data_IF_198774969072
#
_entry.id   IF_198774969072
#
_cell.length_a   1.000
_cell.length_b   1.000
_cell.length_c   1.000
_cell.angle_alpha   90.00
_cell.angle_beta   90.00
_cell.angle_gamma   90.00
#
_symmetry.space_group_name_H-M   'P 1'
#
loop_
_entity.id
_entity.type
_entity.pdbx_description
1 polymer ?
#
# COMPACT_ATOMS: atom_id res chain seq x y z
N UNK A 1 -3.17 -15.81 7.81
CA UNK A 1 -1.56 -15.85 7.09
C UNK A 1 -1.59 -15.04 5.35
N UNK A 2 -2.55 -15.60 4.90
CA UNK A 2 -2.82 -14.61 3.12
C UNK A 2 -3.31 -13.38 3.56
N UNK A 3 -4.39 -13.11 4.96
CA UNK A 3 -4.68 -11.38 5.06
C UNK A 3 -3.62 -10.65 5.69
N UNK A 4 -3.01 -11.56 6.18
CA UNK A 4 -1.56 -10.63 7.07
C UNK A 4 -1.10 -10.10 5.57
N UNK A 5 -0.43 -11.16 4.87
CA UNK A 5 0.38 -10.72 3.75
C UNK A 5 -0.32 -9.55 2.57
N UNK A 6 -1.61 -9.87 2.62
CA UNK A 6 -2.56 -8.88 1.65
C UNK A 6 -2.11 -7.50 2.82
N UNK A 7 -2.55 -7.73 4.13
CA UNK A 7 -2.72 -6.40 4.76
C UNK A 7 -1.04 -5.44 4.85
N UNK A 8 0.10 -6.19 4.25
CA UNK A 8 1.41 -5.66 4.17
C UNK A 8 1.70 -5.20 2.43
N UNK A 9 0.69 -5.84 1.76
CA UNK A 9 0.65 -5.49 0.11
C UNK A 9 -0.32 -4.37 0.08
N UNK A 10 -1.06 -4.03 0.97
CA UNK A 10 -2.32 -3.01 0.99
C UNK A 10 -1.96 -1.84 1.38
N UNK A 11 -0.97 -2.07 2.59
CA UNK A 11 0.04 -1.05 3.64
C UNK A 11 0.60 -0.52 2.56
N UNK A 12 1.88 -0.92 1.44
CA UNK A 12 2.97 -0.52 0.89
C UNK A 12 2.29 -0.13 -0.28
N UNK A 13 1.47 -0.51 -0.79
CA UNK A 13 0.60 0.11 -1.91
C UNK A 13 -0.18 1.57 -1.65
N UNK A 14 -0.88 1.73 -0.19
CA UNK A 14 -1.21 2.93 0.03
C UNK A 14 -0.15 4.21 0.38
N UNK A 15 1.15 3.76 0.73
CA UNK A 15 2.09 5.00 1.28
C UNK A 15 2.51 5.72 -0.17
N UNK A 16 2.65 5.36 -1.56
CA UNK A 16 2.54 6.25 -2.48
C UNK A 16 1.78 7.04 -2.62
N UNK A 17 0.58 6.63 -2.65
CA UNK A 17 -0.80 8.00 -2.65
C UNK A 17 -1.23 8.28 -1.42
N UNK A 18 -0.46 8.17 -0.51
CA UNK A 18 -0.96 8.86 1.26
C UNK A 18 0.32 9.80 1.02
N UNK A 19 1.55 9.72 0.92
CA UNK A 19 2.76 10.84 0.82
C UNK A 19 2.59 11.54 -0.09
N UNK A 20 2.26 10.80 -1.29
CA UNK A 20 1.82 12.17 -2.39
C UNK A 20 0.75 13.05 -2.07
N UNK A 21 -0.27 12.60 -1.75
CA UNK A 21 -1.47 13.65 -1.34
C UNK A 21 -1.11 14.16 -0.46
N UNK A 22 -0.65 13.95 0.59
CA UNK A 22 -0.04 15.21 1.78
C UNK A 22 0.78 16.03 1.79
N UNK A 23 1.91 15.73 0.60
CA UNK A 23 3.07 16.44 -0.18
C UNK A 23 2.14 17.29 -1.47
N UNK A 24 1.09 17.27 -1.43
CA UNK A 24 0.43 18.36 -2.81
C UNK A 24 0.71 17.77 -4.12
N UNK A 25 1.26 16.61 -4.24
CA UNK A 25 1.96 16.05 -5.69
C UNK A 25 0.70 14.77 -6.51
N UNK A 26 0.50 15.08 -7.36
CA UNK A 26 -0.66 14.43 -7.84
C UNK A 26 0.50 12.74 -7.91
N UNK A 27 -0.46 11.56 -7.58
CA UNK A 27 0.33 10.54 -8.51
C UNK A 27 -0.58 9.83 -8.81
N UNK A 28 -0.55 8.30 -10.27
CA UNK A 28 -1.69 8.26 -10.79
C UNK A 28 -2.56 7.00 -9.70
N UNK A 29 -3.81 7.54 -10.37
CA UNK A 29 -5.17 7.05 -9.74
C UNK A 29 -5.90 6.85 -10.42
N UNK A 30 -7.10 5.80 -10.43
CA UNK A 30 -8.12 5.03 -11.27
C UNK A 30 -8.91 6.52 -11.53
N UNK A 31 -8.81 7.36 -10.47
CA UNK A 31 -10.42 8.43 -9.92
C UNK A 31 -9.33 9.54 -10.87
N UNK A 32 -8.47 9.85 -10.86
CA UNK A 32 -7.53 10.61 -11.62
C UNK A 32 -6.39 11.40 -11.11
N UNK A 33 -5.31 12.23 -11.58
CA UNK A 33 -4.40 13.06 -10.74
C UNK A 33 -4.77 13.97 -9.90
N UNK A 34 -5.03 13.42 -8.57
CA UNK A 34 -5.41 14.93 -8.00
C UNK A 34 -4.42 14.72 -6.39
N UNK A 35 -4.42 15.54 -5.90
CA UNK A 35 -3.46 14.96 -4.58
C UNK A 35 -4.71 14.93 -3.34
N UNK A 36 -5.82 15.24 -3.31
CA UNK A 36 -7.11 15.13 -2.44
C UNK A 36 -7.14 13.70 -2.61
N UNK A 37 -7.29 13.44 -4.08
CA UNK A 37 -8.12 11.77 -4.64
C UNK A 37 -6.79 10.87 -4.04
N UNK A 38 -5.74 11.05 -4.22
CA UNK A 38 -4.54 9.96 -3.25
C UNK A 38 -4.33 10.18 -2.60
N UNK A 39 -4.63 11.62 -1.37
CA UNK A 39 -4.72 11.54 0.15
C UNK A 39 -6.00 10.40 0.52
N UNK A 40 -6.91 10.54 -0.07
CA UNK A 40 -8.26 9.90 0.11
C UNK A 40 -8.00 8.64 -0.25
N UNK A 41 -7.42 8.04 -1.25
CA UNK A 41 -7.14 6.41 -1.68
C UNK A 41 -6.16 6.19 -0.60
N UNK A 42 -5.08 7.06 -0.31
CA UNK A 42 -3.87 6.36 0.48
C UNK A 42 -4.22 5.48 1.92
N UNK A 43 -5.38 6.83 2.21
CA UNK A 43 -6.19 6.97 3.94
C UNK A 43 -7.07 5.54 3.69
N UNK A 44 -8.14 5.25 2.74
CA UNK A 44 -8.53 4.30 2.38
C UNK A 44 -7.99 3.04 2.43
N UNK A 45 -6.74 2.94 1.94
CA UNK A 45 -6.15 1.58 1.93
C UNK A 45 -5.70 1.19 3.08
N UNK A 46 -5.35 2.04 4.05
CA UNK A 46 -4.87 2.03 5.34
C UNK A 46 -5.75 1.69 6.00
N UNK A 47 -6.59 2.06 5.84
CA UNK A 47 -7.92 1.29 6.72
C UNK A 47 -8.50 -0.16 6.00
N UNK A 48 -8.28 -0.12 4.75
CA UNK A 48 -8.46 -1.63 4.45
C UNK A 48 -7.22 -2.46 5.01
N UNK A 49 -5.96 -2.00 4.92
CA UNK A 49 -5.24 -2.88 5.68
C UNK A 49 -4.84 -2.70 7.23
N UNK A 50 -5.28 -2.26 8.14
CA UNK A 50 -5.69 -2.29 9.66
C UNK A 50 -6.86 -3.35 9.47
N UNK A 51 -8.37 -3.47 8.75
CA UNK A 51 -9.37 -4.56 8.50
C UNK A 51 -8.44 -5.69 8.31
N UNK A 52 -7.88 -6.02 7.15
CA UNK A 52 -7.10 -7.35 7.24
C UNK A 52 -6.39 -7.66 8.10
N UNK A 53 -5.60 -6.63 8.61
CA UNK A 53 -4.72 -7.31 10.27
C UNK A 53 -5.65 -7.39 10.91
N UNK A 54 -6.67 -6.92 11.53
CA UNK A 54 -7.35 -7.30 12.45
C UNK A 54 -8.38 -8.96 12.18
N UNK A 55 -8.96 -8.85 10.91
CA UNK A 55 -9.21 -10.02 10.23
C UNK A 55 -8.58 -11.28 10.16
N UNK A 56 -7.11 -11.16 10.27
CA UNK A 56 -5.92 -11.68 10.17
C UNK A 56 -5.57 -12.95 11.23
N UNK A 57 -6.33 -12.37 12.71
CA UNK A 57 -6.01 -13.03 13.71
C UNK A 57 -4.79 -13.01 13.90
N UNK A 58 -3.74 -11.88 13.76
CA UNK A 58 -2.17 -12.33 14.11
C UNK A 58 -1.85 -12.10 15.19
N UNK A 59 -2.82 -11.50 16.38
CA UNK A 59 -2.03 -11.97 17.76
C UNK A 59 -1.88 -13.97 17.77
N UNK A 60 -2.81 -14.46 17.61
CA UNK A 60 -2.42 -16.20 17.42
C UNK A 60 -1.48 -16.66 17.01
N UNK A 61 -1.33 -16.04 15.86
CA UNK A 61 0.47 -16.59 14.79
C UNK A 61 0.90 -15.46 14.60
N UNK A 62 1.40 -14.85 15.74
CA UNK A 62 2.56 -13.29 15.28
C UNK A 62 4.01 -13.98 14.85
N UNK A 63 4.58 -14.85 14.58
CA UNK A 63 5.28 -14.80 13.63
C UNK A 63 5.22 -14.88 12.41
N UNK A 64 4.39 -16.00 12.13
CA UNK A 64 4.06 -16.05 10.87
C UNK A 64 3.43 -14.99 9.90
N UNK A 65 2.43 -14.40 10.76
CA UNK A 65 1.46 -12.67 10.39
C UNK A 65 2.95 -11.74 10.13
N UNK A 66 3.81 -12.21 11.42
CA UNK A 66 4.83 -10.97 10.70
C UNK A 66 5.72 -11.11 9.37
N UNK A 67 6.05 -12.80 9.15
CA UNK A 67 7.02 -13.11 7.94
C UNK A 67 5.47 -12.40 6.77
N UNK A 68 4.51 -12.91 6.99
CA UNK A 68 3.30 -12.82 5.97
C UNK A 68 3.23 -11.25 5.21
N UNK A 69 3.09 -10.11 6.80
CA UNK A 69 2.98 -8.75 6.43
C UNK A 69 4.36 -8.11 6.03
N UNK A 70 5.83 -9.14 6.14
CA UNK A 70 7.02 -8.04 5.15
C UNK A 70 7.26 -9.05 4.10
N UNK A 71 6.86 -10.07 3.74
CA UNK A 71 7.08 -10.73 2.50
C UNK A 71 5.77 -9.10 1.53
N UNK A 72 4.45 -9.21 1.94
CA UNK A 72 3.93 -8.25 1.42
C UNK A 72 4.15 -7.00 0.90
N UNK A 73 4.55 -6.29 2.07
CA UNK A 73 5.47 -5.07 1.78
C UNK A 73 6.32 -4.96 1.22
N UNK A 74 7.48 -6.19 0.96
CA UNK A 74 8.38 -6.04 -0.03
C UNK A 74 7.98 -6.35 -0.85
N UNK A 75 7.27 -7.34 -1.54
CA UNK A 75 6.76 -7.66 -2.73
C UNK A 75 6.26 -6.22 -3.51
N UNK A 76 5.25 -5.56 -2.74
CA UNK A 76 4.52 -4.22 -2.95
C UNK A 76 5.91 -3.04 -3.23
N UNK A 77 6.45 -3.23 -2.51
CA UNK A 77 7.90 -2.24 -2.50
C UNK A 77 8.88 -2.30 -3.60
N UNK A 78 8.97 -3.37 -4.48
CA UNK A 78 9.64 -3.64 -5.33
C UNK A 78 9.18 -3.51 -6.06
N UNK A 79 7.47 -3.94 -6.15
CA UNK A 79 6.67 -3.24 -7.41
C UNK A 79 6.83 -1.71 -7.57
N UNK A 80 6.83 -1.05 -6.92
CA UNK A 80 6.95 0.21 -6.83
C UNK A 80 8.75 0.91 -7.30
N UNK A 81 9.46 -0.13 -6.61
CA UNK A 81 10.99 0.59 -7.11
C UNK A 81 11.14 0.20 -8.48
N UNK A 82 10.42 -0.79 -9.03
CA UNK A 82 11.09 -1.38 -10.50
C UNK A 82 10.14 -0.90 -11.54
N UNK A 83 8.81 -1.37 -11.20
CA UNK A 83 7.49 -0.42 -11.86
C UNK A 83 7.38 0.51 -11.90
N UNK A 84 6.99 1.35 -10.93
CA UNK A 84 6.50 2.68 -10.48
C UNK A 84 4.86 2.67 -10.18
N UNK A 85 4.61 3.29 -10.64
CA UNK A 85 2.71 3.73 -10.70
C UNK A 85 2.77 3.23 -11.91
N UNK A 86 1.26 2.35 -11.94
CA UNK A 86 0.97 1.95 -13.03
C UNK A 86 0.53 2.96 -14.00
N UNK A 87 1.44 2.61 -15.46
CA UNK A 87 1.35 3.32 -16.27
C UNK A 87 2.65 4.66 -16.48
N UNK A 88 3.69 4.62 -15.27
CA UNK A 88 4.68 5.67 -15.12
C UNK A 88 5.90 4.82 -15.24
N UNK A 89 6.91 5.17 -16.13
CA UNK A 89 8.50 4.75 -16.13
C UNK A 89 9.18 5.49 -14.71
N UNK A 90 10.41 4.60 -14.51
CA UNK A 90 11.17 5.21 -13.60
C UNK A 90 11.77 6.58 -13.39
N UNK A 91 11.39 7.26 -14.68
CA UNK A 91 12.14 8.54 -14.97
C UNK A 91 11.37 9.74 -14.82
N UNK A 92 9.98 9.50 -14.27
CA UNK A 92 9.04 10.74 -13.64
C UNK A 92 9.02 11.07 -12.56
N UNK A 93 9.79 10.57 -11.61
CA UNK A 93 9.66 10.31 -9.79
C UNK A 93 10.76 10.87 -9.36
#
# INVERSE_FOLDING_TARGET
MILAFLAGVTAANATPHFVRGITKRPFPTPFGPSPVVNFVAGWAMYVLAALLAVWADMPAHPVAAGIAVAVGVLLMGLFHAVVGAFGRGADEF
#
